data_IF_109450682794
#
_entry.id   IF_109450682794
#
_cell.length_a   1.000
_cell.length_b   1.000
_cell.length_c   1.000
_cell.angle_alpha   90.00
_cell.angle_beta   90.00
_cell.angle_gamma   90.00
#
_symmetry.space_group_name_H-M   'P 1'
#
loop_
_entity.id
_entity.type
_entity.pdbx_description
1 polymer ?
#
# COMPACT_ATOMS: atom_id res chain seq x y z
N UNK A 1 20.72 16.12 6.86
CA UNK A 1 18.92 16.37 6.96
C UNK A 1 18.49 14.48 7.39
N UNK A 2 17.94 14.43 8.27
CA UNK A 2 17.71 12.75 8.35
C UNK A 2 16.27 12.75 7.17
N UNK A 3 16.65 11.48 6.51
CA UNK A 3 15.80 10.84 5.60
C UNK A 3 14.20 10.84 6.11
N UNK A 4 13.09 10.73 5.38
CA UNK A 4 11.73 10.09 5.38
C UNK A 4 11.64 9.34 4.88
N UNK A 5 11.24 7.86 4.27
CA UNK A 5 11.47 7.11 3.64
C UNK A 5 10.20 7.21 3.37
N UNK A 6 9.62 7.00 2.15
CA UNK A 6 8.29 6.77 1.90
C UNK A 6 8.02 5.65 0.44
N UNK A 7 7.15 4.77 0.86
CA UNK A 7 6.44 3.51 0.05
C UNK A 7 5.21 3.12 0.04
N UNK A 8 4.53 2.72 -0.88
CA UNK A 8 2.75 2.09 -0.73
C UNK A 8 2.88 0.80 -1.23
N UNK A 9 1.72 0.78 -0.82
CA UNK A 9 1.00 -1.23 -1.01
C UNK A 9 -0.01 -0.88 -1.65
N UNK A 10 -0.80 -1.93 -2.66
CA UNK A 10 -2.14 -2.31 -2.77
C UNK A 10 -2.10 -1.43 -4.26
N UNK A 11 -1.53 -0.70 -5.07
CA UNK A 11 -1.52 0.12 -6.08
C UNK A 11 -2.27 -0.30 -7.23
N UNK A 12 -1.77 -1.75 -7.92
CA UNK A 12 -2.56 -2.23 -8.70
C UNK A 12 -3.18 -3.45 -8.57
N UNK A 13 -3.92 -3.52 -7.59
CA UNK A 13 -4.94 -4.66 -6.92
C UNK A 13 -6.29 -4.21 -7.40
N UNK A 14 -6.80 -5.26 -8.11
CA UNK A 14 -8.41 -5.00 -8.02
C UNK A 14 -9.27 -5.13 -6.91
N UNK A 15 -8.33 -5.40 -5.87
CA UNK A 15 -9.52 -5.14 -4.76
C UNK A 15 -8.60 -4.59 -3.69
N UNK A 16 -9.10 -4.36 -2.68
CA UNK A 16 -8.50 -3.54 -1.41
C UNK A 16 -7.68 -2.42 -1.07
N UNK A 17 -7.59 -1.99 0.07
CA UNK A 17 -6.98 -0.40 0.47
C UNK A 17 -5.61 -0.27 -0.34
N UNK A 18 -5.57 0.82 -0.85
CA UNK A 18 -4.23 1.33 -1.14
C UNK A 18 -3.31 1.98 0.43
N UNK A 19 -2.57 1.47 0.60
CA UNK A 19 -1.42 2.09 1.91
C UNK A 19 -0.48 2.90 1.63
N UNK A 20 -0.05 3.93 1.91
CA UNK A 20 0.94 4.73 1.98
C UNK A 20 1.65 4.62 3.46
N UNK A 21 3.29 4.63 3.59
CA UNK A 21 4.03 4.65 4.69
C UNK A 21 5.28 5.87 4.78
N UNK A 22 4.74 6.62 5.64
CA UNK A 22 6.56 7.22 5.63
C UNK A 22 6.99 7.07 7.19
N UNK A 23 8.24 6.84 7.29
CA UNK A 23 8.85 6.62 8.19
C UNK A 23 10.67 7.38 8.17
N UNK A 24 10.77 7.92 9.37
CA UNK A 24 12.03 8.11 10.01
C UNK A 24 12.47 7.48 10.97
N UNK A 25 13.57 6.27 10.50
CA UNK A 25 14.52 5.85 11.62
C UNK A 25 14.92 6.66 12.75
N UNK A 26 14.75 6.38 13.93
CA UNK A 26 15.23 6.78 15.33
C UNK A 26 16.75 6.46 14.78
N UNK A 27 16.69 4.95 15.45
CA UNK A 27 17.90 4.19 15.27
C UNK A 27 18.00 3.20 13.70
N UNK A 28 19.27 3.15 13.38
CA UNK A 28 19.61 1.07 12.84
C UNK A 28 18.33 0.07 13.61
N UNK A 29 18.09 -0.33 12.14
CA UNK A 29 17.30 -1.75 12.48
C UNK A 29 17.63 -2.71 11.54
N UNK A 30 17.87 -3.95 11.93
CA UNK A 30 18.43 -4.90 11.06
C UNK A 30 17.61 -5.53 10.98
N UNK A 31 18.15 -6.12 9.20
CA UNK A 31 17.41 -7.03 8.55
C UNK A 31 16.20 -6.25 7.27
N UNK A 32 16.24 -4.98 7.45
CA UNK A 32 15.94 -3.95 7.12
C UNK A 32 15.41 -3.83 5.40
N UNK A 33 16.74 -4.62 4.84
CA UNK A 33 17.47 -4.96 3.59
C UNK A 33 16.59 -6.04 2.81
N UNK A 34 16.33 -5.68 1.56
CA UNK A 34 15.59 -6.65 0.28
C UNK A 34 14.42 -6.84 1.38
N UNK A 35 13.47 -6.12 1.47
CA UNK A 35 11.54 -6.18 2.03
C UNK A 35 10.68 -7.19 1.15
N UNK A 36 10.97 -7.14 -0.33
CA UNK A 36 10.48 -8.35 -0.96
C UNK A 36 10.77 -9.65 -0.98
N UNK A 37 11.88 -10.12 -0.41
CA UNK A 37 12.44 -11.59 0.22
C UNK A 37 11.97 -11.78 1.38
N UNK A 38 11.64 -10.83 1.97
CA UNK A 38 10.99 -11.23 3.17
C UNK A 38 9.94 -12.09 3.46
N UNK A 39 9.55 -12.56 4.50
CA UNK A 39 8.46 -13.74 4.43
C UNK A 39 7.44 -12.79 5.55
N UNK A 40 6.11 -13.36 5.40
CA UNK A 40 5.15 -12.61 6.21
C UNK A 40 5.36 -12.55 7.85
N UNK A 41 5.62 -13.72 8.31
CA UNK A 41 6.56 -14.25 9.58
C UNK A 41 7.56 -12.98 9.94
N UNK A 42 8.56 -12.75 9.18
CA UNK A 42 9.67 -11.94 9.57
C UNK A 42 9.31 -10.33 9.61
N UNK A 43 8.09 -10.29 8.47
CA UNK A 43 7.56 -9.01 8.21
C UNK A 43 6.74 -8.11 9.51
N UNK A 44 6.27 -9.26 10.28
CA UNK A 44 5.23 -9.04 11.29
C UNK A 44 6.30 -8.42 12.55
N UNK A 45 7.41 -9.42 12.82
CA UNK A 45 8.24 -9.01 13.35
C UNK A 45 9.12 -7.52 13.17
N UNK A 46 9.68 -7.33 11.98
CA UNK A 46 9.97 -6.36 11.70
C UNK A 46 9.10 -5.09 12.01
N UNK A 47 7.90 -4.76 11.11
CA UNK A 47 6.86 -4.16 11.47
C UNK A 47 6.96 -3.52 13.17
N UNK A 48 6.77 -4.53 14.17
CA UNK A 48 6.70 -4.29 15.91
C UNK A 48 8.21 -3.87 15.99
N UNK A 49 9.03 -3.99 15.61
CA UNK A 49 10.73 -3.20 15.58
C UNK A 49 10.55 -1.50 15.34
N UNK A 50 9.83 -1.75 13.94
CA UNK A 50 10.49 -0.29 13.20
C UNK A 50 9.23 0.51 14.09
N UNK A 51 7.66 0.17 14.61
CA UNK A 51 7.11 1.10 15.83
C UNK A 51 7.51 1.35 16.72
N UNK A 52 8.84 0.68 16.99
CA UNK A 52 9.08 0.81 18.62
C UNK A 52 10.19 2.01 18.10
N UNK A 53 10.86 1.81 16.86
CA UNK A 53 12.13 2.76 16.01
C UNK A 53 12.15 3.42 15.70
N UNK A 54 11.31 3.88 15.04
CA UNK A 54 10.89 5.12 14.31
C UNK A 54 9.44 5.87 14.19
N UNK A 55 9.83 7.22 14.54
CA UNK A 55 8.70 8.06 13.73
C UNK A 55 7.78 7.87 12.46
N UNK A 56 6.77 7.19 12.32
CA UNK A 56 5.97 6.95 11.40
C UNK A 56 4.58 7.34 10.74
N UNK A 57 4.02 7.34 9.54
CA UNK A 57 2.82 7.83 9.45
C UNK A 57 2.25 7.03 8.76
N UNK A 58 0.97 6.14 8.77
CA UNK A 58 0.15 5.28 7.40
C UNK A 58 -0.75 5.80 7.21
N UNK A 59 -1.39 6.54 5.88
CA UNK A 59 -2.06 6.68 5.12
C UNK A 59 -3.01 5.26 4.23
N UNK A 60 -4.41 5.17 4.88
CA UNK A 60 -4.97 4.70 4.09
C UNK A 60 -5.95 4.93 3.28
N UNK A 61 -6.26 4.41 1.83
CA UNK A 61 -7.44 4.76 1.20
C UNK A 61 -8.31 3.32 0.67
N UNK A 62 -9.18 3.72 1.11
CA UNK A 62 -10.38 2.70 0.97
C UNK A 62 -10.45 2.25 -0.92
N UNK A 63 -10.95 1.21 -1.05
CA UNK A 63 -11.20 0.92 -2.55
C UNK A 63 -12.85 1.88 -3.41
N UNK A 64 -13.16 2.50 -2.32
CA UNK A 64 -14.14 2.99 -2.63
C UNK A 64 -13.52 4.77 -2.90
N UNK A 65 -12.67 4.91 -1.99
CA UNK A 65 -11.82 6.31 -2.57
C UNK A 65 -10.67 6.35 -3.44
N UNK A 66 -10.32 5.49 -3.88
CA UNK A 66 -9.70 5.01 -4.77
C UNK A 66 -10.45 5.22 -6.38
N UNK A 67 -11.79 4.73 -6.51
CA UNK A 67 -13.23 5.20 -7.32
C UNK A 67 -13.29 6.17 -7.01
N UNK A 68 -13.67 6.88 -6.50
CA UNK A 68 -13.81 8.31 -5.98
C UNK A 68 -13.22 9.21 -6.39
N UNK A 69 -12.28 9.59 -6.37
CA UNK A 69 -10.88 10.51 -6.27
C UNK A 69 -9.87 10.02 -7.33
N UNK A 70 -9.85 8.79 -7.72
CA UNK A 70 -8.72 8.25 -8.83
C UNK A 70 -7.57 8.00 -7.68
N UNK A 71 -6.52 6.85 -8.51
CA UNK A 71 -5.26 6.21 -7.85
C UNK A 71 -4.60 7.59 -7.95
N UNK A 72 -3.92 8.50 -8.39
CA UNK A 72 -3.23 9.29 -8.84
C UNK A 72 -3.56 10.32 -7.99
N UNK A 73 -5.03 10.63 -7.67
CA UNK A 73 -5.14 11.63 -6.50
C UNK A 73 -4.97 11.12 -5.13
N UNK A 74 -5.54 9.73 -4.85
CA UNK A 74 -4.86 8.82 -3.57
C UNK A 74 -3.55 9.26 -3.19
N UNK A 75 -2.37 8.88 -4.13
CA UNK A 75 -1.39 8.64 -4.00
C UNK A 75 -0.83 10.55 -3.92
N UNK A 76 -1.43 11.26 -3.85
CA UNK A 76 -0.90 12.62 -4.06
C UNK A 76 -1.02 13.32 -2.81
N UNK A 77 -2.81 12.82 -2.16
CA UNK A 77 -2.67 13.46 -1.20
C UNK A 77 -2.11 12.46 0.23
N UNK A 78 -1.74 11.30 -0.18
CA UNK A 78 -1.06 10.60 0.80
C UNK A 78 0.35 10.74 1.04
N UNK A 79 0.94 11.56 0.32
CA UNK A 79 2.45 11.76 -0.10
C UNK A 79 2.23 13.29 0.88
N UNK A 80 1.01 13.91 0.43
CA UNK A 80 0.80 15.39 1.34
C UNK A 80 0.67 15.24 2.74
N UNK A 81 -0.16 14.21 3.12
CA UNK A 81 -0.17 14.07 4.64
C UNK A 81 0.57 13.34 5.10
N UNK A 82 1.31 13.02 4.54
CA UNK A 82 3.20 12.54 5.11
C UNK A 82 4.09 13.75 5.31
N UNK A 83 3.90 14.51 4.61
CA UNK A 83 4.70 16.02 4.42
C UNK A 83 4.48 16.98 5.73
N UNK A 84 2.76 16.79 5.88
CA UNK A 84 1.93 17.41 7.06
C UNK A 84 2.33 17.06 7.80
N UNK A 85 2.66 15.79 8.22
CA UNK A 85 2.57 15.33 9.74
C UNK A 85 4.22 15.32 10.19
N UNK A 86 4.79 15.12 9.32
CA UNK A 86 6.57 15.29 9.68
C UNK A 86 7.39 16.77 9.36
N UNK A 87 6.69 17.69 8.73
CA UNK A 87 7.41 18.90 8.54
C UNK A 87 8.33 19.24 7.40
N UNK A 88 8.91 20.13 7.53
CA UNK A 88 9.94 20.29 6.76
C UNK A 88 11.72 20.14 7.24
N UNK A 89 11.80 19.35 8.28
CA UNK A 89 13.39 18.83 8.61
C UNK A 89 13.75 18.00 7.91
N UNK A 90 13.17 17.20 7.08
CA UNK A 90 13.38 15.64 6.32
C UNK A 90 14.12 15.88 4.74
N UNK A 91 14.46 15.39 4.75
CA UNK A 91 14.65 14.70 3.32
C UNK A 91 13.96 13.67 2.81
N UNK A 92 12.68 13.70 1.67
CA UNK A 92 11.89 13.05 1.83
C UNK A 92 12.30 12.54 0.44
N UNK A 93 11.82 10.55 0.29
CA UNK A 93 12.65 9.81 -0.78
C UNK A 93 10.99 8.69 -0.81
N UNK A 94 11.01 8.56 -2.03
CA UNK A 94 9.27 7.78 -2.22
C UNK A 94 9.76 7.10 -3.34
N UNK A 95 9.61 5.66 -2.86
CA UNK A 95 9.97 4.66 -3.84
C UNK A 95 8.67 4.70 -5.51
N UNK A 96 9.53 5.21 -6.18
CA UNK A 96 8.89 5.83 -7.54
C UNK A 96 9.75 6.41 -8.26
N UNK A 97 8.52 6.24 -9.92
CA UNK A 97 9.53 7.43 -10.75
C UNK A 97 8.41 8.40 -11.23
N UNK A 98 7.30 8.89 -10.06
CA UNK A 98 6.56 10.35 -9.95
C UNK A 98 6.19 10.43 -8.17
N UNK A 99 6.33 11.64 -8.45
CA UNK A 99 6.15 12.73 -6.85
C UNK A 99 4.70 13.07 -6.92
N UNK A 100 3.50 12.82 -8.15
CA UNK A 100 2.61 13.69 -8.30
C UNK A 100 2.40 15.36 -8.33
N UNK A 101 3.57 15.37 -8.58
CA UNK A 101 3.48 16.76 -8.38
C UNK A 101 3.74 17.48 -6.85
N UNK A 102 4.22 16.38 -6.16
CA UNK A 102 4.78 16.72 -4.60
C UNK A 102 5.94 16.98 -4.79
N UNK A 103 6.32 18.62 -5.08
CA UNK A 103 7.87 19.15 -5.30
C UNK A 103 8.87 19.18 -3.97
N UNK A 104 8.59 18.62 -2.97
CA UNK A 104 9.02 18.50 -2.00
C UNK A 104 9.60 17.25 -1.53
N UNK A 105 9.07 16.18 -2.69
CA UNK A 105 9.39 14.55 -2.49
C UNK A 105 10.35 14.06 -3.61
N UNK A 106 11.51 13.56 -3.14
CA UNK A 106 12.44 13.31 -4.61
C UNK A 106 12.04 11.93 -4.92
N UNK A 107 11.98 11.21 -6.08
CA UNK A 107 11.59 10.15 -6.26
C UNK A 107 13.04 8.91 -6.72
N UNK A 108 13.07 7.93 -6.63
CA UNK A 108 13.78 6.72 -6.33
C UNK A 108 13.26 5.21 -6.72
N UNK A 109 13.75 4.95 -7.93
CA UNK A 109 13.03 3.57 -8.62
C UNK A 109 14.41 2.58 -7.65
N UNK A 110 13.65 1.70 -7.07
CA UNK A 110 13.53 0.43 -6.15
C UNK A 110 14.31 1.12 -5.18
N UNK A 111 13.91 2.56 -4.22
CA UNK A 111 14.70 2.88 -3.40
C UNK A 111 14.90 2.06 -1.92
N UNK A 112 13.38 0.91 -1.84
CA UNK A 112 13.66 0.12 -0.85
C UNK A 112 14.60 -0.53 -0.90
N UNK A 113 14.95 -1.05 -1.98
CA UNK A 113 16.22 -1.64 -1.61
C UNK A 113 17.64 -1.35 -1.40
N UNK A 114 17.15 -0.03 -1.08
CA UNK A 114 18.96 0.93 -0.87
C UNK A 114 18.68 1.96 0.13
N UNK A 115 17.64 1.90 0.59
CA UNK A 115 17.42 3.17 1.64
C UNK A 115 16.28 2.40 2.52
N UNK A 116 17.13 2.74 3.63
CA UNK A 116 16.59 1.76 4.92
C UNK A 116 15.35 2.42 5.42
N UNK A 117 15.08 3.70 5.10
CA UNK A 117 13.53 4.23 5.42
C UNK A 117 12.65 3.85 4.60
N UNK A 118 12.94 4.12 3.28
CA UNK A 118 11.93 3.59 2.49
C UNK A 118 11.87 2.01 2.63
N UNK A 119 12.56 0.99 3.09
CA UNK A 119 12.58 -0.04 3.14
C UNK A 119 11.71 -0.28 4.45
N UNK A 120 11.98 0.20 5.58
CA UNK A 120 10.92 0.51 6.54
C UNK A 120 9.11 0.70 6.58
N UNK A 121 9.36 1.37 5.41
CA UNK A 121 7.96 2.39 4.99
C UNK A 121 7.05 1.39 4.35
N UNK A 122 7.80 0.35 3.30
CA UNK A 122 7.37 -0.91 2.15
C UNK A 122 6.87 -1.85 3.41
N UNK A 123 7.64 -2.03 4.49
CA UNK A 123 6.72 -3.27 5.43
C UNK A 123 5.97 -2.37 5.74
N UNK A 124 5.87 -1.12 6.75
CA UNK A 124 4.86 -0.87 7.42
C UNK A 124 3.64 -1.25 6.45
N UNK A 125 3.40 -0.63 5.19
CA UNK A 125 2.51 -0.29 4.29
C UNK A 125 2.00 -1.94 4.14
N UNK A 126 2.76 -2.93 3.59
CA UNK A 126 2.52 -4.03 3.03
C UNK A 126 1.72 -4.75 4.53
N UNK A 127 2.16 -4.61 5.45
CA UNK A 127 1.86 -5.22 6.66
C UNK A 127 0.36 -4.33 6.98
N UNK A 128 0.22 -3.47 6.99
CA UNK A 128 -1.06 -2.94 7.41
C UNK A 128 -2.45 -3.50 6.34
N UNK A 129 -1.86 -3.21 4.53
CA UNK A 129 -2.39 -3.62 3.62
C UNK A 129 -3.00 -5.32 3.58
N UNK A 130 -2.34 -6.40 4.45
CA UNK A 130 -2.14 -7.50 4.66
C UNK A 130 -2.94 -7.96 5.91
N UNK A 131 -3.29 -6.88 6.92
CA UNK A 131 -4.10 -7.09 8.06
C UNK A 131 -5.41 -6.71 7.34
N UNK A 132 -5.95 -5.57 6.82
CA UNK A 132 -7.36 -5.36 5.95
C UNK A 132 -7.47 -6.44 4.99
N UNK A 133 -6.92 -6.75 4.48
CA UNK A 133 -7.08 -8.23 3.63
C UNK A 133 -7.68 -9.42 4.54
N UNK A 134 -6.88 -9.79 5.60
CA UNK A 134 -7.36 -10.72 6.60
C UNK A 134 -8.81 -10.38 6.97
N UNK A 135 -8.87 -9.14 7.42
CA UNK A 135 -10.60 -8.94 7.64
C UNK A 135 -11.54 -9.00 6.66
N UNK A 136 -11.47 -8.66 5.14
CA UNK A 136 -12.06 -8.67 3.85
C UNK A 136 -12.16 -10.54 4.02
N UNK A 137 -11.04 -11.20 3.82
CA UNK A 137 -11.09 -12.27 3.76
C UNK A 137 -12.30 -12.99 4.87
N UNK A 138 -12.35 -12.84 6.20
CA UNK A 138 -13.51 -13.50 6.93
C UNK A 138 -14.51 -12.88 6.43
N UNK A 139 -14.63 -11.50 5.88
CA UNK A 139 -16.12 -11.54 5.54
C UNK A 139 -16.48 -11.45 4.04
N UNK A 140 -16.08 -11.88 3.20
CA UNK A 140 -16.07 -12.65 2.06
C UNK A 140 -15.23 -13.98 1.99
N UNK A 141 -15.12 -14.89 2.39
CA UNK A 141 -14.05 -15.97 2.12
C UNK A 141 -14.44 -16.46 0.86
N UNK A 142 -15.53 -16.57 0.13
CA UNK A 142 -15.15 -17.31 -1.41
C UNK A 142 -14.64 -16.40 -2.11
N UNK A 143 -13.77 -15.69 -2.01
CA UNK A 143 -12.99 -14.58 -3.14
C UNK A 143 -11.55 -14.86 -2.51
N UNK A 144 -11.18 -15.30 -1.55
CA UNK A 144 -9.93 -15.68 -0.97
C UNK A 144 -9.21 -14.92 -1.58
N UNK A 145 -8.71 -13.91 -1.11
CA UNK A 145 -8.25 -12.64 -0.48
C UNK A 145 -6.95 -12.70 0.01
N UNK A 146 -6.81 -13.48 0.91
CA UNK A 146 -5.14 -14.00 1.44
C UNK A 146 -4.66 -14.14 0.50
N UNK A 147 -5.09 -14.99 -0.59
CA UNK A 147 -4.36 -15.98 -1.48
C UNK A 147 -3.61 -15.18 -3.02
N UNK A 148 -4.24 -14.52 -3.20
CA UNK A 148 -4.07 -13.43 -4.46
C UNK A 148 -4.02 -12.02 -4.32
N UNK A 149 -3.67 -11.64 -2.58
CA UNK A 149 -3.96 -10.26 -2.35
C UNK A 149 -4.28 -9.28 -2.94
N UNK A 150 -5.31 -9.72 -3.38
CA UNK A 150 -6.42 -8.46 -3.97
C UNK A 150 -6.03 -8.13 -5.75
N UNK A 151 -4.70 -8.78 -6.29
CA UNK A 151 -4.41 -9.37 -7.75
C UNK A 151 -5.85 -9.58 -8.14
N UNK A 152 -5.58 -9.56 -9.76
CA UNK A 152 -6.19 -9.72 -10.86
C UNK A 152 -5.82 -11.30 -11.19
N UNK A 153 -6.01 -12.12 -10.24
CA UNK A 153 -5.54 -13.55 -10.99
C UNK A 153 -6.93 -14.16 -11.47
N UNK A 154 -6.25 -15.71 -12.13
CA UNK A 154 -7.77 -16.20 -12.48
C UNK A 154 -8.86 -16.66 -11.42
N UNK A 155 -7.83 -16.99 -9.93
CA UNK A 155 -8.96 -16.99 -9.23
C UNK A 155 -10.07 -16.27 -8.74
N UNK A 156 -9.55 -14.85 -8.55
CA UNK A 156 -10.44 -13.78 -7.83
C UNK A 156 -10.67 -13.32 -9.20
N UNK A 157 -10.75 -13.02 -10.45
CA UNK A 157 -11.80 -13.20 -11.59
C UNK A 157 -12.68 -14.34 -11.84
N UNK A 158 -12.45 -15.55 -11.46
CA UNK A 158 -13.48 -16.64 -11.44
C UNK A 158 -14.61 -16.49 -9.81
N UNK A 159 -14.05 -15.96 -9.05
CA UNK A 159 -14.48 -15.75 -8.19
C UNK A 159 -15.88 -14.14 -8.34
N UNK A 160 -15.10 -12.92 -9.14
CA UNK A 160 -16.33 -12.12 -9.37
C UNK A 160 -17.19 -12.48 -10.35
N UNK A 161 -16.69 -13.44 -11.35
CA UNK A 161 -17.72 -13.75 -12.08
C UNK A 161 -18.99 -14.76 -11.98
N UNK A 162 -18.23 -15.30 -10.34
CA UNK A 162 -19.79 -16.60 -9.99
C UNK A 162 -20.51 -15.14 -8.60
N UNK A 163 -19.77 -14.69 -7.76
CA UNK A 163 -20.52 -13.83 -6.79
C UNK A 163 -20.61 -12.37 -7.13
N UNK A 164 -20.19 -11.70 -8.27
CA UNK A 164 -20.02 -10.25 -8.28
C UNK A 164 -19.21 -9.57 -7.69
N UNK A 165 -19.28 -8.08 -8.16
CA UNK A 165 -18.27 -7.14 -7.07
C UNK A 165 -18.73 -6.83 -5.58
N UNK A 166 -18.09 -6.83 -4.53
CA UNK A 166 -18.06 -6.20 -3.04
C UNK A 166 -17.82 -4.65 -2.86
N UNK A 167 -17.75 -3.99 -2.04
CA UNK A 167 -17.27 -3.22 -1.35
C UNK A 167 -16.21 -2.78 -1.39
N UNK A 168 -15.44 -4.00 -1.50
CA UNK A 168 -13.94 -4.15 -1.31
C UNK A 168 -13.07 -4.24 -2.51
N UNK A 169 -13.82 -4.39 -3.66
CA UNK A 169 -13.45 -4.29 -5.05
C UNK A 169 -13.35 -2.61 -5.49
N UNK A 170 -12.47 -2.26 -5.98
CA UNK A 170 -12.09 -0.82 -7.00
C UNK A 170 -13.22 -1.09 -8.25
N UNK A 171 -14.09 -0.47 -8.64
CA UNK A 171 -15.19 -0.41 -9.59
C UNK A 171 -14.30 0.23 -10.63
N UNK A 172 -13.54 0.99 -11.01
CA UNK A 172 -13.08 1.55 -11.80
C UNK A 172 -12.12 0.73 -12.69
N UNK A 173 -11.12 0.41 -12.10
CA UNK A 173 -10.52 -1.02 -12.59
C UNK A 173 -11.38 -1.81 -13.71
N UNK A 174 -10.58 -1.71 -14.43
CA UNK A 174 -11.05 -2.66 -15.77
C UNK A 174 -9.92 -3.89 -16.19
N UNK A 175 -11.08 -4.66 -16.28
CA UNK A 175 -10.36 -6.32 -16.45
C UNK A 175 -11.54 -6.65 -17.48
N UNK A 176 -10.85 -7.05 -18.89
CA UNK A 176 -11.59 -7.19 -20.17
C UNK A 176 -12.59 -8.76 -19.68
N UNK A 177 -12.10 -9.50 -18.96
CA UNK A 177 -12.68 -10.70 -18.42
C UNK A 177 -14.08 -10.14 -17.97
N UNK A 178 -14.31 -9.14 -16.91
CA UNK A 178 -15.45 -8.76 -15.94
C UNK A 178 -16.61 -7.79 -16.76
N UNK A 179 -16.08 -7.62 -18.26
CA UNK A 179 -16.71 -6.46 -18.98
C UNK A 179 -18.29 -6.50 -18.64
N UNK A 180 -18.89 -7.56 -18.76
CA UNK A 180 -20.09 -7.82 -18.43
C UNK A 180 -20.91 -7.98 -17.04
N UNK A 181 -20.20 -8.58 -16.72
CA UNK A 181 -20.54 -8.13 -14.59
C UNK A 181 -20.99 -7.08 -14.47
N UNK A 182 -21.93 -7.04 -13.72
CA UNK A 182 -22.85 -5.51 -12.92
C UNK A 182 -22.27 -5.10 -11.90
N UNK A 183 -21.88 -4.05 -12.19
CA UNK A 183 -20.90 -2.79 -10.86
C UNK A 183 -21.86 -2.19 -10.43
N UNK A 184 -22.78 -2.70 -9.65
CA UNK A 184 -23.49 -2.44 -8.34
C UNK A 184 -22.91 -1.80 -7.74
N UNK A 185 -23.20 -0.08 -7.58
CA UNK A 185 -22.54 0.51 -5.91
C UNK A 185 -23.05 -0.39 -4.25
N UNK A 186 -21.98 -0.40 -3.87
CA UNK A 186 -22.97 -0.67 -2.27
C UNK A 186 -23.29 0.29 -1.61
#
# INVERSE_FOLDING_TARGET
MKICGIDEAGRGCLAGDLCIAGVVLDKEIDGLKDSKKISEKKRVVLFNEICKNAKFKIVTFTSQDVDRIGLSECLKNGLLEILNYFGDEFEYIYDGNTNFKVQKIKTMIKADALIKEVSAASILAKATRDENLKVADKKYPEYGFLKHKGYATKAHIEAILKYGYTNFHRLTYEVKALKNVSKNKF
#
